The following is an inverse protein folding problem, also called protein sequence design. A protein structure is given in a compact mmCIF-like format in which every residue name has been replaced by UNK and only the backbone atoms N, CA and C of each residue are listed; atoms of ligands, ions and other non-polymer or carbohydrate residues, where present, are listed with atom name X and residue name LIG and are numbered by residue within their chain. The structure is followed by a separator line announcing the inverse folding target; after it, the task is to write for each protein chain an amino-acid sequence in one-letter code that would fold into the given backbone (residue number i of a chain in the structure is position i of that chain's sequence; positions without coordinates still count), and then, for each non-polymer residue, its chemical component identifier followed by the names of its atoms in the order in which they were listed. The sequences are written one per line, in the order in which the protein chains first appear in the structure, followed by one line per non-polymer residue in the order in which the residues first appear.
data_IF_095185633025
#
_entry.id   IF_095185633025
#
_cell.length_a   1.000
_cell.length_b   1.000
_cell.length_c   1.000
_cell.angle_alpha   90.00
_cell.angle_beta   90.00
_cell.angle_gamma   90.00
#
_symmetry.space_group_name_H-M   'P 1'
#
loop_
_entity.id
_entity.type
_entity.pdbx_description
1 polymer ?
#
# COMPACT_ATOMS: atom_id res chain seq x y z
N UNK A 1 16.84 -36.66 35.44
CA UNK A 1 14.99 -37.37 35.57
C UNK A 1 14.86 -35.45 35.57
N UNK A 2 13.76 -35.73 33.95
CA UNK A 2 13.53 -36.14 33.00
C UNK A 2 13.45 -35.56 31.68
N UNK A 3 13.72 -36.14 30.51
CA UNK A 3 14.14 -36.10 29.41
C UNK A 3 12.87 -36.24 28.27
N UNK A 4 12.14 -34.98 28.29
CA UNK A 4 11.47 -35.28 26.82
C UNK A 4 11.71 -34.36 25.54
N UNK A 5 12.16 -35.14 24.64
CA UNK A 5 12.19 -34.03 23.21
C UNK A 5 11.12 -33.70 22.65
N UNK A 6 11.47 -33.12 21.39
CA UNK A 6 10.17 -32.74 20.58
C UNK A 6 10.38 -32.85 18.95
N UNK A 7 9.93 -33.92 18.58
CA UNK A 7 10.25 -34.64 17.43
C UNK A 7 9.98 -33.85 16.36
N UNK A 8 11.21 -33.66 15.09
CA UNK A 8 11.56 -32.66 14.46
C UNK A 8 10.66 -33.81 13.22
N UNK A 9 9.73 -33.66 12.23
CA UNK A 9 9.06 -34.12 10.71
C UNK A 9 9.69 -33.82 9.79
N UNK A 10 10.28 -34.43 9.27
CA UNK A 10 10.50 -33.87 7.67
C UNK A 10 9.79 -34.72 7.03
N UNK A 11 8.80 -33.84 6.18
CA UNK A 11 7.96 -34.07 5.03
C UNK A 11 9.09 -34.55 4.03
N UNK A 12 8.94 -36.01 3.74
CA UNK A 12 9.73 -36.64 2.55
C UNK A 12 9.02 -35.97 1.36
N UNK A 13 9.84 -35.36 -0.06
CA UNK A 13 9.74 -35.32 -1.39
C UNK A 13 9.53 -36.71 -1.76
N UNK A 14 8.44 -36.81 -3.25
CA UNK A 14 8.08 -37.53 -4.18
C UNK A 14 6.75 -38.43 -4.01
N UNK A 15 6.29 -38.09 -4.77
CA UNK A 15 5.68 -37.81 -6.62
C UNK A 15 4.94 -36.74 -7.16
N UNK A 16 5.29 -36.18 -7.89
CA UNK A 16 4.94 -35.18 -8.68
C UNK A 16 5.27 -36.12 -10.20
N UNK A 17 4.24 -36.98 -10.25
CA UNK A 17 3.22 -37.31 -11.74
C UNK A 17 2.58 -38.91 -11.46
N UNK A 18 0.80 -38.29 -11.90
CA UNK A 18 0.30 -39.11 -12.12
C UNK A 18 -1.46 -38.27 -11.78
N UNK A 19 -1.18 -37.67 -12.99
CA UNK A 19 -3.02 -37.17 -13.22
C UNK A 19 -3.23 -36.38 -14.59
N UNK A 20 -3.26 -37.23 -15.73
CA UNK A 20 -3.46 -37.23 -17.15
C UNK A 20 -3.96 -38.63 -17.69
N UNK A 21 -4.64 -39.14 -18.14
CA UNK A 21 -5.35 -40.07 -18.89
C UNK A 21 -6.38 -40.40 -18.65
N UNK A 22 -8.00 -40.34 -19.32
CA UNK A 22 -9.28 -41.30 -20.19
C UNK A 22 -10.34 -39.69 -19.83
N UNK A 23 -10.51 -39.22 -21.40
CA UNK A 23 -11.87 -39.29 -22.06
C UNK A 23 -11.71 -39.06 -23.39
N UNK A 24 -11.65 -39.84 -24.03
CA UNK A 24 -11.54 -39.54 -25.11
C UNK A 24 -13.58 -39.68 -25.62
N UNK A 25 -13.18 -38.69 -26.57
CA UNK A 25 -14.41 -39.08 -27.72
C UNK A 25 -16.39 -38.99 -27.71
N UNK A 26 -16.75 -37.96 -27.69
CA UNK A 26 -17.50 -38.35 -29.16
C UNK A 26 -17.92 -36.71 -30.21
N UNK A 27 -17.47 -36.49 -31.26
CA UNK A 27 -18.14 -35.94 -31.83
C UNK A 27 -19.23 -34.39 -32.18
N UNK A 28 -19.03 -33.69 -32.33
CA UNK A 28 -19.39 -32.54 -33.67
C UNK A 28 -20.92 -32.35 -33.76
N UNK A 29 -20.96 -30.89 -33.20
CA UNK A 29 -22.14 -30.12 -34.52
C UNK A 29 -21.27 -28.71 -34.34
N UNK A 30 -20.86 -27.94 -35.13
CA UNK A 30 -20.85 -26.93 -35.22
C UNK A 30 -22.11 -26.08 -35.02
N UNK A 31 -21.63 -24.43 -34.56
CA UNK A 31 -22.41 -23.59 -34.77
C UNK A 31 -21.89 -22.30 -34.64
N UNK A 32 -21.47 -21.77 -36.03
CA UNK A 32 -20.95 -20.29 -36.07
C UNK A 32 -21.73 -19.18 -35.79
N UNK A 33 -21.89 -18.32 -34.88
CA UNK A 33 -22.22 -17.03 -34.07
C UNK A 33 -21.95 -16.26 -33.84
N UNK A 34 -21.06 -14.99 -34.44
CA UNK A 34 -20.71 -13.88 -33.47
C UNK A 34 -21.87 -13.36 -33.10
N UNK A 35 -21.18 -12.57 -31.92
CA UNK A 35 -21.86 -11.88 -30.81
C UNK A 35 -20.65 -10.93 -30.61
N UNK A 36 -20.42 -10.03 -30.86
CA UNK A 36 -19.85 -8.77 -30.39
C UNK A 36 -20.82 -8.10 -29.49
N UNK A 37 -20.95 -8.74 -28.72
CA UNK A 37 -21.35 -7.57 -27.64
C UNK A 37 -20.65 -6.37 -27.18
N UNK A 38 -20.02 -5.70 -28.10
CA UNK A 38 -19.85 -4.11 -28.07
C UNK A 38 -20.84 -3.53 -26.94
N UNK A 39 -20.87 -3.60 -26.00
CA UNK A 39 -21.62 -2.53 -25.14
C UNK A 39 -20.33 -1.75 -24.44
N UNK A 40 -20.81 -1.07 -25.13
CA UNK A 40 -20.11 0.81 -24.67
C UNK A 40 -21.16 1.14 -23.10
N UNK A 41 -20.77 0.09 -22.46
CA UNK A 41 -21.21 0.84 -21.06
C UNK A 41 -20.76 2.31 -20.81
N UNK A 42 -21.55 2.90 -20.52
CA UNK A 42 -21.74 3.97 -20.35
C UNK A 42 -21.22 4.16 -18.90
N UNK A 43 -19.89 4.47 -18.62
CA UNK A 43 -19.27 3.93 -17.23
C UNK A 43 -20.34 4.84 -16.09
N UNK A 44 -20.97 4.56 -15.58
CA UNK A 44 -21.83 5.55 -14.67
C UNK A 44 -20.57 5.85 -13.68
N UNK A 45 -20.49 7.24 -13.55
CA UNK A 45 -19.89 8.17 -12.82
C UNK A 45 -19.81 7.74 -11.55
N UNK A 46 -18.75 6.49 -10.96
CA UNK A 46 -18.72 6.30 -9.91
C UNK A 46 -17.85 7.07 -8.79
N UNK A 47 -18.71 7.10 -8.33
CA UNK A 47 -18.12 8.41 -6.77
C UNK A 47 -18.24 7.99 -5.66
N UNK A 48 -17.02 7.60 -5.76
CA UNK A 48 -16.40 7.18 -4.16
C UNK A 48 -15.88 8.60 -3.44
N UNK A 49 -15.99 8.56 -2.33
CA UNK A 49 -15.95 10.16 -1.41
C UNK A 49 -14.55 10.12 -1.37
N UNK A 50 -13.97 11.90 -1.70
CA UNK A 50 -12.62 11.76 -1.62
C UNK A 50 -11.68 11.92 -2.59
N UNK A 51 -12.19 10.99 -3.25
CA UNK A 51 -11.09 10.86 -4.76
C UNK A 51 -10.85 12.04 -5.65
N UNK A 52 -12.45 12.73 -5.71
CA UNK A 52 -12.42 13.80 -7.06
C UNK A 52 -11.55 14.94 -6.62
N UNK A 53 -11.14 14.78 -5.80
CA UNK A 53 -10.21 16.14 -5.44
C UNK A 53 -8.60 15.58 -5.64
N UNK A 54 -8.40 14.27 -6.95
CA UNK A 54 -7.12 13.98 -7.04
C UNK A 54 -7.59 13.27 -8.50
N UNK A 55 -8.58 13.72 -9.10
CA UNK A 55 -8.68 13.02 -10.43
C UNK A 55 -8.06 13.20 -11.87
N UNK A 56 -6.50 14.01 -11.72
CA UNK A 56 -5.29 14.01 -12.25
C UNK A 56 -4.88 12.73 -12.22
N UNK A 57 -4.66 12.05 -10.64
CA UNK A 57 -3.51 11.02 -10.58
C UNK A 57 -4.13 9.77 -10.09
N UNK A 58 -5.69 10.10 -9.75
CA UNK A 58 -6.40 8.92 -9.64
C UNK A 58 -7.85 8.59 -10.11
N UNK A 59 -7.93 7.50 -10.66
CA UNK A 59 -8.82 6.80 -11.33
C UNK A 59 -9.92 5.87 -10.88
N UNK A 60 -10.98 6.48 -10.38
CA UNK A 60 -12.07 5.46 -9.79
C UNK A 60 -13.02 4.21 -10.57
N UNK A 61 -12.70 3.41 -10.38
CA UNK A 61 -13.91 2.57 -11.55
C UNK A 61 -14.55 1.83 -10.51
N UNK A 62 -15.86 0.60 -11.00
CA UNK A 62 -16.75 -0.05 -9.93
C UNK A 62 -17.20 -1.50 -10.77
N UNK A 63 -16.77 -2.21 -10.19
CA UNK A 63 -17.54 -3.96 -10.70
C UNK A 63 -18.68 -4.15 -9.72
N UNK A 64 -18.97 -5.56 -9.58
CA UNK A 64 -20.49 -5.51 -9.24
C UNK A 64 -20.04 -5.12 -7.07
N UNK A 65 -18.45 -6.17 -7.17
CA UNK A 65 -18.07 -5.92 -5.91
C UNK A 65 -17.14 -5.20 -5.13
N UNK A 66 -16.38 -4.39 -5.58
CA UNK A 66 -15.10 -3.49 -5.65
C UNK A 66 -15.61 -2.03 -6.28
N UNK A 67 -15.23 -0.91 -5.46
CA UNK A 67 -14.40 -0.08 -6.20
C UNK A 67 -13.28 -0.53 -6.64
N UNK A 68 -12.55 0.18 -7.55
CA UNK A 68 -11.39 0.26 -7.85
C UNK A 68 -10.53 1.12 -8.09
N UNK A 69 -9.27 1.28 -7.21
CA UNK A 69 -8.55 2.64 -7.10
C UNK A 69 -7.53 2.33 -8.45
N UNK A 70 -7.70 2.99 -8.98
CA UNK A 70 -6.26 3.13 -9.86
C UNK A 70 -5.24 4.68 -9.99
N UNK A 71 -3.91 4.28 -9.73
CA UNK A 71 -3.07 4.95 -9.30
C UNK A 71 -1.53 4.64 -9.61
N UNK A 72 -0.45 5.91 -9.57
CA UNK A 72 0.81 5.57 -9.75
C UNK A 72 1.69 4.84 -8.04
N UNK A 73 0.87 5.46 -7.42
CA UNK A 73 1.71 4.78 -5.59
C UNK A 73 2.06 6.71 -5.47
N UNK A 74 2.41 7.05 -6.32
CA UNK A 74 3.32 8.56 -6.09
C UNK A 74 2.28 9.53 -5.58
N UNK A 75 2.66 10.80 -4.46
CA UNK A 75 1.80 11.57 -4.28
C UNK A 75 2.48 12.98 -5.18
N UNK A 76 1.59 13.92 -4.70
CA UNK A 76 2.01 15.28 -5.17
C UNK A 76 3.27 16.11 -4.12
N UNK A 77 2.78 15.85 -3.14
CA UNK A 77 3.94 16.19 -1.79
C UNK A 77 5.02 15.50 -2.01
N UNK A 78 6.08 16.63 -1.07
CA UNK A 78 7.47 15.63 -0.98
C UNK A 78 7.73 14.15 -0.64
N UNK A 79 8.34 13.74 -0.88
CA UNK A 79 9.16 12.34 -0.40
C UNK A 79 9.86 12.02 0.77
N UNK A 80 9.97 11.39 1.70
CA UNK A 80 11.85 10.83 2.03
C UNK A 80 12.19 11.71 2.92
N UNK A 81 11.82 12.72 2.63
CA UNK A 81 12.64 13.31 3.92
C UNK A 81 12.30 13.21 4.93
N UNK A 82 13.20 13.54 6.24
CA UNK A 82 13.05 13.36 7.52
C UNK A 82 13.70 11.68 8.17
N UNK A 83 13.37 10.69 6.94
CA UNK A 83 14.08 9.16 7.26
C UNK A 83 15.33 9.36 7.83
N UNK A 84 15.54 8.39 8.62
CA UNK A 84 17.12 8.11 9.93
C UNK A 84 17.15 6.48 9.94
N UNK A 85 16.23 5.72 9.61
CA UNK A 85 16.46 4.53 8.95
C UNK A 85 16.02 4.14 7.67
N UNK A 86 17.11 4.10 6.55
CA UNK A 86 17.09 3.70 5.49
C UNK A 86 17.30 2.57 4.89
N UNK A 87 16.62 2.07 4.10
CA UNK A 87 17.18 0.50 3.06
C UNK A 87 17.22 0.67 1.90
N UNK A 88 17.76 2.07 1.58
CA UNK A 88 18.20 2.40 0.30
C UNK A 88 17.42 2.20 -0.79
N UNK A 89 15.75 2.35 -0.92
CA UNK A 89 14.79 2.11 -1.61
C UNK A 89 14.39 3.52 -1.75
N UNK A 90 14.05 3.98 -3.12
CA UNK A 90 13.27 4.82 -3.65
C UNK A 90 12.07 5.08 -4.37
N UNK A 91 11.46 6.18 -3.77
CA UNK A 91 10.18 6.12 -4.87
C UNK A 91 9.84 5.91 -6.36
N UNK A 92 9.15 4.98 -6.59
CA UNK A 92 9.24 4.68 -8.20
C UNK A 92 7.64 4.33 -8.17
N UNK A 93 7.29 4.86 -9.96
CA UNK A 93 5.79 4.37 -9.80
C UNK A 93 4.89 2.88 -10.11
N UNK A 94 4.31 2.58 -9.58
CA UNK A 94 3.68 1.07 -9.36
C UNK A 94 2.38 0.99 -10.56
N UNK A 95 2.20 -0.05 -10.75
CA UNK A 95 1.26 -0.09 -11.86
C UNK A 95 0.17 -1.08 -11.38
N UNK A 96 -0.42 -0.29 -10.43
CA UNK A 96 -2.15 -0.53 -9.62
C UNK A 96 -2.82 0.52 -10.69
N UNK A 97 -3.07 -0.69 -11.75
CA UNK A 97 -3.81 -0.12 -13.11
C UNK A 97 -4.80 -1.77 -13.41
N UNK A 98 -5.91 -1.50 -13.90
CA UNK A 98 -7.01 -2.45 -14.42
C UNK A 98 -7.12 -4.08 -13.11
N UNK A 99 -6.52 -4.84 -14.00
CA UNK A 99 -6.56 -5.95 -13.02
C UNK A 99 -5.32 -6.05 -11.94
N UNK A 100 -5.06 -5.21 -11.58
CA UNK A 100 -4.14 -4.74 -10.52
C UNK A 100 -4.59 -3.50 -9.58
N UNK A 101 -5.46 -3.18 -9.69
CA UNK A 101 -6.30 -2.04 -9.11
C UNK A 101 -6.29 -1.95 -7.74
N UNK A 102 -5.81 -1.44 -6.48
CA UNK A 102 -6.68 -1.17 -5.25
C UNK A 102 -7.91 -1.77 -5.14
N UNK A 103 -8.29 -2.70 -4.44
CA UNK A 103 -9.71 -3.27 -4.52
C UNK A 103 -10.51 -2.70 -3.14
N UNK A 104 -11.53 -2.02 -3.32
CA UNK A 104 -12.34 -1.91 -1.52
C UNK A 104 -13.42 -2.28 -1.82
N UNK A 105 -14.04 -3.20 -1.11
CA UNK A 105 -15.52 -3.70 -1.23
C UNK A 105 -16.47 -2.33 -1.26
N UNK A 106 -17.71 -2.92 -2.11
CA UNK A 106 -18.89 -1.54 -2.26
C UNK A 106 -19.91 -1.51 -1.09
N UNK A 107 -19.63 -3.05 -0.26
CA UNK A 107 -20.69 -3.21 1.25
C UNK A 107 -19.51 -3.55 1.74
N UNK A 108 -19.33 -3.08 2.79
CA UNK A 108 -18.01 -3.76 3.56
C UNK A 108 -19.19 -4.32 4.99
N UNK A 109 -18.79 -5.37 5.15
CA UNK A 109 -19.88 -5.86 6.28
C UNK A 109 -19.07 -6.25 7.69
N UNK A 110 -19.14 -6.00 8.72
CA UNK A 110 -19.19 -5.91 10.14
C UNK A 110 -18.36 -7.66 10.29
N UNK A 111 -17.15 -7.94 10.51
CA UNK A 111 -16.93 -9.15 10.78
C UNK A 111 -17.50 -9.83 12.25
N UNK A 112 -17.37 -11.01 12.42
CA UNK A 112 -17.96 -11.47 13.94
C UNK A 112 -16.73 -11.83 14.54
N UNK A 113 -15.60 -12.08 13.87
CA UNK A 113 -14.45 -12.25 14.32
C UNK A 113 -13.41 -11.14 13.81
N UNK A 114 -13.53 -9.91 14.02
CA UNK A 114 -12.66 -8.92 13.54
C UNK A 114 -10.77 -9.24 14.17
N UNK A 115 -10.06 -8.85 13.44
CA UNK A 115 -8.51 -8.94 13.35
C UNK A 115 -7.66 -8.09 13.29
N UNK A 116 -6.90 -7.75 14.61
CA UNK A 116 -6.05 -7.04 14.76
C UNK A 116 -4.73 -7.05 13.86
N UNK A 117 -4.28 -5.80 13.58
CA UNK A 117 -3.41 -5.64 12.70
C UNK A 117 -1.95 -5.90 14.14
N UNK A 118 -2.10 -5.76 15.07
CA UNK A 118 -1.00 -6.07 16.02
C UNK A 118 -0.22 -7.13 15.25
N UNK A 119 -0.35 -8.28 15.09
CA UNK A 119 0.57 -9.54 14.84
C UNK A 119 -0.06 -9.92 13.57
N UNK A 120 -0.88 -9.35 12.34
CA UNK A 120 -1.67 -9.62 11.49
C UNK A 120 -1.04 -8.48 9.87
N UNK A 121 -1.33 -8.70 8.68
CA UNK A 121 -1.07 -7.65 8.20
C UNK A 121 -0.21 -6.66 7.89
N UNK A 122 1.52 -7.98 8.85
CA UNK A 122 2.54 -7.30 8.73
C UNK A 122 3.14 -7.11 7.06
N UNK A 123 2.33 -7.47 5.90
CA UNK A 123 2.96 -7.06 4.43
C UNK A 123 1.85 -6.92 3.74
N UNK A 124 1.94 -6.02 2.39
CA UNK A 124 0.64 -5.37 1.80
C UNK A 124 0.17 -4.01 2.67
N UNK A 125 -1.04 -3.60 2.30
CA UNK A 125 -1.59 -2.19 2.55
C UNK A 125 -3.07 -3.00 3.46
N UNK A 126 -3.14 -2.26 4.37
CA UNK A 126 -3.96 -2.30 5.68
C UNK A 126 -5.51 -1.42 4.75
N UNK A 127 -4.61 -0.17 4.03
CA UNK A 127 -6.08 0.69 3.36
C UNK A 127 -5.49 1.48 2.52
N UNK A 128 -5.90 2.46 1.49
CA UNK A 128 -5.72 3.14 0.70
C UNK A 128 -6.18 4.60 0.59
N UNK A 129 -5.40 5.41 0.37
CA UNK A 129 -5.73 6.89 0.82
C UNK A 129 -6.54 7.56 -0.59
N UNK A 130 -7.29 8.66 -0.22
CA UNK A 130 -7.37 8.99 -1.43
C UNK A 130 -7.05 9.97 -2.68
N UNK A 131 -5.33 9.79 -2.06
CA UNK A 131 -4.68 10.74 -3.30
C UNK A 131 -3.81 9.52 -3.54
N UNK A 132 -3.96 8.13 -3.59
CA UNK A 132 -3.92 7.30 -4.32
C UNK A 132 -2.93 6.47 -3.81
N UNK A 133 -1.89 6.53 -2.65
CA UNK A 133 -0.73 6.00 -1.88
C UNK A 133 -1.59 5.06 -0.93
N UNK A 134 -1.25 3.77 -1.24
CA UNK A 134 -1.25 2.58 -0.27
C UNK A 134 -1.33 3.20 1.39
N UNK A 135 -1.63 2.56 2.25
CA UNK A 135 -1.44 2.56 3.83
C UNK A 135 -0.83 1.30 4.09
N UNK A 136 -0.02 1.16 4.42
CA UNK A 136 0.56 -0.16 5.41
C UNK A 136 0.04 -0.46 7.03
N UNK A 137 -0.15 -1.37 7.52
CA UNK A 137 0.26 -1.27 9.23
C UNK A 137 1.61 -0.40 9.38
N UNK A 138 1.15 0.61 10.75
CA UNK A 138 1.82 0.89 11.57
C UNK A 138 3.50 0.33 11.81
N UNK A 139 3.06 -1.14 12.31
CA UNK A 139 4.22 -1.76 12.23
C UNK A 139 4.92 -2.25 10.78
N UNK A 140 6.18 -2.65 11.06
CA UNK A 140 6.97 -3.02 9.88
C UNK A 140 6.91 -4.46 9.73
N UNK A 141 7.52 -5.61 8.99
CA UNK A 141 7.62 -6.38 8.82
C UNK A 141 8.30 -7.31 9.70
N UNK A 142 9.10 -7.13 10.93
CA UNK A 142 9.88 -7.33 11.70
C UNK A 142 8.85 -7.28 12.95
N UNK A 143 7.76 -6.07 13.14
CA UNK A 143 6.61 -5.81 13.94
C UNK A 143 6.99 -4.32 14.75
N UNK A 144 7.87 -3.91 14.07
CA UNK A 144 8.55 -2.48 14.57
C UNK A 144 7.75 -1.09 14.74
N UNK A 145 7.37 -0.35 15.37
CA UNK A 145 6.68 0.83 15.13
C UNK A 145 7.63 1.64 13.56
N UNK A 146 7.38 1.36 12.55
CA UNK A 146 7.98 2.18 11.43
C UNK A 146 8.28 3.72 11.97
N UNK A 147 7.04 4.50 12.44
CA UNK A 147 7.93 5.76 13.04
C UNK A 147 8.49 6.60 13.88
N UNK A 148 8.31 5.19 15.28
CA UNK A 148 9.22 5.33 16.41
C UNK A 148 10.54 4.55 16.03
N UNK A 149 11.18 4.07 15.20
CA UNK A 149 11.89 3.38 14.51
C UNK A 149 12.99 4.31 13.38
N UNK A 150 12.24 5.52 13.18
CA UNK A 150 12.54 6.67 11.97
C UNK A 150 12.75 5.79 10.64
N UNK A 151 11.75 4.89 10.51
CA UNK A 151 11.52 4.81 9.30
C UNK A 151 11.14 5.19 8.02
N UNK A 152 10.14 6.36 8.63
CA UNK A 152 8.95 7.17 8.24
C UNK A 152 9.96 8.90 7.73
N UNK A 153 9.27 9.35 6.97
CA UNK A 153 9.62 10.51 6.28
C UNK A 153 8.20 11.56 6.86
N UNK A 154 8.64 12.82 6.71
CA UNK A 154 7.66 14.23 6.99
C UNK A 154 6.39 13.75 6.85
N UNK A 155 5.85 12.96 6.22
CA UNK A 155 4.34 13.06 5.47
C UNK A 155 4.17 11.51 6.08
N UNK A 156 4.69 10.95 6.71
CA UNK A 156 4.49 9.32 7.42
C UNK A 156 4.50 8.39 6.61
N UNK A 157 5.34 8.21 5.39
CA UNK A 157 5.85 7.07 4.41
C UNK A 157 7.02 7.28 4.24
N UNK A 158 7.32 5.88 3.78
CA UNK A 158 8.69 5.60 2.81
C UNK A 158 8.50 4.53 1.72
N UNK A 159 9.67 4.12 1.31
CA UNK A 159 9.62 2.71 0.20
C UNK A 159 9.73 1.56 1.08
N UNK A 160 9.11 0.52 0.23
CA UNK A 160 9.05 -0.89 0.41
C UNK A 160 10.35 -1.25 -0.26
N UNK A 161 10.28 -2.48 -0.01
CA UNK A 161 11.13 -3.39 -0.69
C UNK A 161 11.01 -3.37 -2.38
N UNK A 162 10.07 -3.20 -3.08
CA UNK A 162 9.56 -3.05 -4.38
C UNK A 162 9.58 -1.39 -4.88
N UNK A 163 10.88 -0.96 -4.49
CA UNK A 163 10.55 0.81 -4.25
C UNK A 163 8.98 1.19 -4.47
N UNK A 164 8.36 0.61 -3.38
CA UNK A 164 6.66 1.49 -3.80
C UNK A 164 6.99 2.26 -2.49
N UNK A 165 6.21 3.55 -2.74
CA UNK A 165 6.06 4.67 -1.38
C UNK A 165 4.23 4.15 -1.25
N UNK A 166 4.36 4.13 0.23
CA UNK A 166 3.32 3.45 1.26
C UNK A 166 3.51 4.17 2.37
N UNK A 167 1.91 4.97 3.02
CA UNK A 167 2.39 5.73 4.43
C UNK A 167 2.08 4.42 5.51
N UNK A 168 2.43 4.39 6.63
CA UNK A 168 2.38 3.66 7.94
C UNK A 168 1.44 4.36 8.75
N UNK A 169 1.46 6.05 8.63
CA UNK A 169 0.64 6.81 9.53
C UNK A 169 -0.62 7.31 9.02
N UNK A 170 -2.19 7.46 9.10
CA UNK A 170 -2.52 8.31 8.73
C UNK A 170 -2.63 10.09 7.91
N UNK A 171 -2.12 9.77 6.62
CA UNK A 171 -2.09 11.28 6.18
C UNK A 171 -2.97 11.94 6.63
N UNK A 172 -2.86 12.58 7.51
CA UNK A 172 -4.33 14.00 8.41
C UNK A 172 -3.76 14.79 7.54
N UNK A 173 -2.87 15.39 6.55
CA UNK A 173 -2.87 16.67 5.42
C UNK A 173 -3.93 16.75 4.84
N UNK A 174 -4.12 15.11 4.05
CA UNK A 174 -5.20 15.22 2.69
C UNK A 174 -6.66 15.89 3.62
N UNK A 175 -6.87 16.01 5.23
CA UNK A 175 -7.91 16.93 5.33
C UNK A 175 -8.35 17.82 5.17
N UNK A 176 -7.23 18.49 5.11
CA UNK A 176 -7.51 20.02 4.29
C UNK A 176 -7.75 20.57 3.11
N UNK A 177 -7.60 19.04 2.51
CA UNK A 177 -7.88 18.91 0.89
C UNK A 177 -8.82 18.94 0.64
N UNK A 178 -9.37 17.58 0.88
CA UNK A 178 -11.00 16.70 0.93
C UNK A 178 -12.33 17.32 1.94
N UNK A 179 -11.52 18.25 2.97
CA UNK A 179 -12.70 18.77 3.87
C UNK A 179 -12.68 17.61 5.00
N UNK A 180 -13.10 18.34 6.74
CA UNK A 180 -13.36 17.30 7.27
C UNK A 180 -14.14 15.77 7.41
N UNK A 181 -14.95 16.29 6.98
CA UNK A 181 -16.76 15.34 6.72
C UNK A 181 -16.39 14.56 5.65
N UNK A 182 -15.31 14.80 4.39
CA UNK A 182 -14.63 13.39 3.58
C UNK A 182 -14.06 12.80 4.25
N UNK A 183 -13.38 11.11 3.62
CA UNK A 183 -13.05 10.65 4.08
C UNK A 183 -11.14 10.69 3.81
N UNK A 184 -10.55 10.45 4.39
CA UNK A 184 -8.85 10.82 3.69
C UNK A 184 -8.67 9.28 3.10
N UNK A 185 -9.10 8.36 3.60
CA UNK A 185 -8.34 6.68 2.72
C UNK A 185 -9.80 5.83 3.51
N UNK A 186 -9.75 4.83 2.62
CA UNK A 186 -10.49 3.31 2.97
C UNK A 186 -9.38 2.53 3.13
N UNK A 187 -9.86 1.97 4.57
CA UNK A 187 -9.86 0.39 5.01
C UNK A 187 -10.04 -0.49 3.64
N UNK A 188 -9.59 -1.70 3.55
CA UNK A 188 -9.53 -3.18 2.61
C UNK A 188 -10.28 -3.77 2.98
N UNK A 189 -11.13 -3.26 4.37
CA UNK A 189 -12.37 -4.16 4.65
C UNK A 189 -13.58 -3.03 3.91
N UNK A 190 -13.20 -2.17 3.52
CA UNK A 190 -14.73 -1.14 2.47
C UNK A 190 -14.76 0.12 3.76
N UNK A 191 -14.37 0.19 4.82
CA UNK A 191 -15.25 1.24 5.87
C UNK A 191 -14.36 2.68 5.45
N UNK A 192 -14.38 3.47 5.72
CA UNK A 192 -14.09 4.39 5.28
C UNK A 192 -13.27 5.06 6.80
N UNK A 193 -12.07 5.92 6.17
CA UNK A 193 -10.99 6.53 7.21
C UNK A 193 -11.10 7.89 7.19
N UNK A 194 -11.26 8.95 8.41
CA UNK A 194 -11.50 10.32 8.91
C UNK A 194 -10.46 10.71 9.35
N UNK A 195 -10.08 11.90 9.50
CA UNK A 195 -8.86 12.33 10.06
C UNK A 195 -9.35 12.29 11.46
N UNK A 196 -8.41 13.06 11.98
CA UNK A 196 -8.08 13.15 13.55
C UNK A 196 -9.30 13.92 14.71
N UNK A 197 -10.34 14.26 13.73
CA UNK A 197 -11.89 15.42 14.48
C UNK A 197 -13.00 14.31 14.04
N UNK A 198 -14.08 14.10 14.58
CA UNK A 198 -14.94 14.43 14.83
C UNK A 198 -16.11 15.23 13.17
N UNK A 199 -17.17 15.32 13.12
CA UNK A 199 -17.52 16.19 11.55
C UNK A 199 -17.80 17.06 12.08
N UNK A 200 -18.12 17.42 13.05
CA UNK A 200 -18.20 19.19 13.97
C UNK A 200 -17.16 19.49 14.50
N UNK A 201 -16.06 19.06 14.46
CA UNK A 201 -14.84 19.37 14.64
C UNK A 201 -14.34 19.21 15.93
N UNK A 202 -14.90 18.60 17.41
CA UNK A 202 -14.46 17.98 18.30
C UNK A 202 -13.67 17.28 18.29
N UNK A 203 -13.18 16.98 19.31
CA UNK A 203 -12.01 16.15 19.52
C UNK A 203 -12.59 14.53 19.55
N UNK A 204 -12.26 13.45 18.61
CA UNK A 204 -12.75 12.01 18.94
C UNK A 204 -12.76 11.55 20.17
N UNK A 205 -13.95 10.66 20.77
CA UNK A 205 -13.84 9.66 21.49
C UNK A 205 -14.14 8.39 21.53
N UNK A 206 -14.55 7.50 22.25
CA UNK A 206 -15.02 6.45 22.08
C UNK A 206 -14.24 5.72 21.11
N UNK A 207 -13.39 5.92 20.71
CA UNK A 207 -12.57 4.91 19.44
C UNK A 207 -12.46 2.70 20.43
N UNK A 208 -12.76 2.54 19.38
CA UNK A 208 -12.27 1.01 19.86
C UNK A 208 -11.43 0.24 19.30
N UNK A 209 -10.98 -0.74 19.77
CA UNK A 209 -9.61 -1.31 19.58
C UNK A 209 -8.83 -1.48 18.37
N UNK A 210 -9.95 -0.76 17.32
CA UNK A 210 -9.29 -0.85 16.08
C UNK A 210 -9.07 1.10 15.23
N UNK A 211 -9.47 1.57 15.96
CA UNK A 211 -8.89 3.25 16.35
C UNK A 211 -10.65 3.96 15.62
N UNK A 212 -11.53 3.09 15.13
CA UNK A 212 -12.70 3.34 14.82
C UNK A 212 -13.92 3.61 15.85
N UNK A 213 -14.91 3.87 15.33
CA UNK A 213 -16.36 3.73 15.97
C UNK A 213 -17.56 3.57 14.96
N UNK A 214 -18.43 3.64 15.77
CA UNK A 214 -19.91 3.89 15.16
C UNK A 214 -20.80 5.14 15.53
N UNK A 215 -21.52 5.97 14.14
CA UNK A 215 -22.08 6.83 14.26
C UNK A 215 -23.45 6.69 15.26
N UNK A 216 -24.16 8.12 15.43
CA UNK A 216 -25.82 7.79 15.80
C UNK A 216 -26.41 7.06 14.52
N UNK A 217 -26.12 6.67 13.37
CA UNK A 217 -26.77 6.37 12.31
C UNK A 217 -26.38 4.87 11.94
N UNK A 218 -25.29 4.20 13.27
CA UNK A 218 -24.52 2.90 13.84
C UNK A 218 -24.29 2.26 12.16
N UNK A 219 -23.67 3.54 11.41
CA UNK A 219 -22.21 3.18 10.22
C UNK A 219 -20.94 3.34 11.11
N UNK A 220 -20.26 2.23 10.71
CA UNK A 220 -18.98 2.16 11.36
C UNK A 220 -17.82 3.39 10.03
N UNK A 221 -16.87 3.71 11.12
CA UNK A 221 -15.63 4.39 10.30
C UNK A 221 -14.81 4.01 11.55
N UNK A 222 -13.66 4.52 10.92
CA UNK A 222 -12.11 4.60 11.30
C UNK A 222 -12.11 6.30 11.80
N UNK A 223 -10.85 6.23 12.47
CA UNK A 223 -9.82 7.60 12.12
C UNK A 223 -8.58 7.59 12.27
N UNK A 224 -7.66 8.16 11.13
CA UNK A 224 -6.46 8.98 11.92
C UNK A 224 -6.18 9.56 13.18
N UNK A 225 -5.40 9.06 13.94
CA UNK A 225 -4.83 9.89 15.43
C UNK A 225 -3.25 9.92 15.44
N UNK A 226 -3.09 10.93 16.32
CA UNK A 226 -1.12 11.12 16.59
C UNK A 226 -0.82 10.24 17.49
N UNK A 227 -1.44 9.04 18.39
CA UNK A 227 -1.20 8.33 19.17
C UNK A 227 -0.75 6.72 17.74
N UNK A 228 -0.39 6.02 18.47
CA UNK A 228 -0.41 4.53 18.29
C UNK A 228 -2.08 3.80 18.37
N UNK A 229 -2.43 3.64 17.41
CA UNK A 229 -2.37 2.97 15.95
C UNK A 229 -2.22 3.71 15.05
N UNK A 230 -2.59 5.04 14.88
CA UNK A 230 -2.32 6.06 14.41
C UNK A 230 -3.01 6.48 13.37
N UNK A 231 -3.57 4.88 12.41
CA UNK A 231 -4.76 4.83 11.64
C UNK A 231 -5.67 3.24 11.99
N UNK A 232 -6.24 2.70 11.48
CA UNK A 232 -6.72 1.45 11.16
C UNK A 232 -5.92 0.51 12.31
N UNK A 233 -6.09 0.03 13.80
CA UNK A 233 -5.30 -1.03 14.06
C UNK A 233 -5.48 -2.27 14.09
N UNK A 234 -6.24 -2.45 12.80
CA UNK A 234 -6.88 -3.80 12.16
C UNK A 234 -8.20 -3.67 11.51
N UNK A 235 -9.03 -4.52 11.63
CA UNK A 235 -10.37 -4.54 11.01
C UNK A 235 -11.17 -5.09 11.28
N UNK A 236 -12.20 -4.05 11.35
CA UNK A 236 -13.47 -4.35 11.96
C UNK A 236 -14.53 -5.76 11.16
N UNK A 237 -13.75 -4.81 9.42
CA UNK A 237 -14.68 -5.86 8.88
C UNK A 237 -14.36 -7.15 8.20
N UNK A 238 -14.81 -7.62 7.79
CA UNK A 238 -14.80 -9.09 6.84
C UNK A 238 -13.20 -8.62 5.88
N UNK A 239 -11.95 -9.37 6.51
CA UNK A 239 -11.03 -9.48 5.43
C UNK A 239 -10.72 -11.02 5.06
N UNK A 240 -9.67 -11.22 4.11
CA UNK A 240 -9.49 -12.49 3.97
C UNK A 240 -7.32 -12.18 4.05
N UNK A 241 -7.19 -12.91 5.28
CA UNK A 241 -5.56 -12.94 5.12
C UNK A 241 -5.14 -13.77 4.52
N UNK A 242 -3.73 -13.73 3.51
CA UNK A 242 -3.45 -14.46 3.09
C UNK A 242 -1.99 -13.98 2.89
N UNK A 243 -0.59 -15.15 3.24
CA UNK A 243 0.44 -14.58 3.76
C UNK A 243 0.99 -13.65 4.07
N UNK A 244 0.34 -13.12 5.29
CA UNK A 244 0.38 -12.02 6.09
C UNK A 244 -0.40 -10.53 5.66
N UNK A 245 -1.13 -10.62 4.53
CA UNK A 245 -1.39 -9.39 3.88
C UNK A 245 -2.85 -9.67 3.66
N UNK A 246 -3.53 -8.47 3.16
CA UNK A 246 -5.10 -8.77 3.08
C UNK A 246 -5.23 -9.04 1.25
N UNK A 247 -6.36 -9.80 1.12
CA UNK A 247 -6.88 -10.62 -0.33
C UNK A 247 -8.24 -10.73 -0.27
N UNK A 248 -8.18 -10.07 -1.83
CA UNK A 248 -7.17 -9.68 -2.78
C UNK A 248 -7.01 -8.05 -2.44
N UNK A 249 -5.25 -7.78 -2.92
CA UNK A 249 -5.04 -6.75 -3.04
C UNK A 249 -4.04 -6.10 -4.40
N UNK A 250 -3.77 -4.93 -4.45
CA UNK A 250 -2.99 -4.55 -5.21
C UNK A 250 -1.19 -5.43 -5.58
N UNK A 251 -0.60 -5.58 -6.24
CA UNK A 251 0.67 -6.33 -6.05
C UNK A 251 1.88 -5.24 -6.75
N UNK A 252 3.33 -5.72 -6.55
CA UNK A 252 4.08 -4.88 -7.04
C UNK A 252 5.60 -6.13 -7.03
N UNK A 253 6.44 -5.86 -8.17
CA UNK A 253 7.31 -6.71 -8.45
C UNK A 253 8.52 -5.37 -8.12
N UNK A 254 9.48 -5.98 -7.13
CA UNK A 254 10.56 -4.84 -7.01
C UNK A 254 11.58 -4.65 -8.47
N UNK A 255 12.11 -3.39 -9.12
CA UNK A 255 13.57 -3.63 -9.87
C UNK A 255 14.57 -3.80 -9.53
N UNK A 256 14.99 -4.40 -8.39
CA UNK A 256 16.51 -4.69 -7.52
C UNK A 256 16.19 -5.56 -6.33
N UNK A 257 17.06 -6.38 -6.11
CA UNK A 257 17.35 -6.82 -4.53
C UNK A 257 16.90 -5.69 -3.98
N UNK A 258 16.33 -5.86 -2.63
CA UNK A 258 16.38 -4.77 -1.69
C UNK A 258 17.56 -4.61 -0.61
N UNK A 259 17.83 -3.12 -0.88
CA UNK A 259 19.18 -2.93 -0.30
C UNK A 259 19.54 -2.56 1.27
N UNK A 260 20.77 -2.69 1.83
CA UNK A 260 21.14 -2.94 3.22
C UNK A 260 20.83 -1.45 3.62
N UNK A 261 20.10 -1.52 5.29
CA UNK A 261 20.14 -0.73 6.10
C UNK A 261 21.45 0.19 6.26
N UNK A 262 21.36 1.30 5.31
CA UNK A 262 22.55 2.51 5.42
C UNK A 262 22.29 3.13 6.90
N UNK A 263 23.28 2.55 7.90
CA UNK A 263 23.56 2.88 9.13
C UNK A 263 24.02 4.17 9.41
N UNK A 264 23.35 5.06 9.83
CA UNK A 264 23.83 6.48 9.82
C UNK A 264 23.20 7.31 9.38
N UNK A 265 22.54 6.96 7.97
CA UNK A 265 22.31 7.51 6.91
C UNK A 265 20.69 9.08 7.19
N UNK A 266 20.57 10.01 6.73
CA UNK A 266 19.87 10.68 7.62
C UNK A 266 19.45 10.98 5.86
N UNK A 267 18.07 11.32 5.33
CA UNK A 267 17.66 11.91 4.33
C UNK A 267 16.87 13.45 4.40
N UNK A 268 17.87 14.08 3.59
CA UNK A 268 17.89 15.27 4.35
C UNK A 268 16.81 16.54 2.60
N UNK A 269 17.19 16.07 1.67
CA UNK A 269 16.65 16.04 0.65
C UNK A 269 15.86 15.48 -0.28
N UNK A 270 15.06 15.36 -0.90
CA UNK A 270 14.00 14.89 -2.20
C UNK A 270 13.39 16.06 -3.14
N UNK A 271 13.71 15.62 -4.16
CA UNK A 271 13.36 16.57 -5.39
C UNK A 271 13.03 16.28 -6.45
N UNK A 272 11.58 16.72 -7.12
CA UNK A 272 11.34 16.44 -8.11
C UNK A 272 12.01 17.24 -9.55
N UNK A 273 13.01 16.47 -10.35
CA UNK A 273 13.71 17.65 -11.13
C UNK A 273 13.34 17.15 -12.25
N UNK A 274 12.18 16.27 -12.55
CA UNK A 274 11.16 16.08 -14.46
C UNK A 274 10.01 15.28 -13.88
N UNK A 275 9.47 15.09 -15.12
CA UNK A 275 8.45 14.60 -14.62
C UNK A 275 8.20 12.84 -14.59
N UNK A 276 9.09 12.08 -14.61
CA UNK A 276 9.47 11.20 -13.90
C UNK A 276 11.32 11.18 -13.37
N UNK A 277 12.00 12.21 -13.27
CA UNK A 277 13.32 12.62 -12.98
C UNK A 277 13.53 12.89 -11.14
N UNK A 278 14.27 12.52 -10.40
CA UNK A 278 14.48 12.73 -9.02
C UNK A 278 15.57 13.26 -8.37
N UNK A 279 16.03 13.78 -7.89
CA UNK A 279 17.23 13.62 -7.07
C UNK A 279 16.79 13.69 -5.30
N UNK A 280 17.69 12.40 -4.66
CA UNK A 280 17.26 12.87 -3.50
C UNK A 280 19.21 12.73 -2.71
N UNK A 281 18.65 13.80 -1.69
CA UNK A 281 20.02 14.14 -0.98
C UNK A 281 19.91 13.40 0.69
N UNK A 282 20.82 12.66 0.60
CA UNK A 282 21.27 11.97 2.04
C UNK A 282 22.49 12.75 3.15
N UNK A 283 22.69 12.51 3.98
CA UNK A 283 23.79 12.67 4.88
C UNK A 283 24.18 11.55 5.41
N UNK A 284 25.93 11.10 5.32
CA UNK A 284 26.49 9.95 6.54
C UNK A 284 27.53 10.68 6.41
N UNK A 285 27.98 10.18 7.67
CA UNK A 285 29.30 10.27 8.57
C UNK A 285 29.38 11.87 8.57
N UNK A 286 28.77 12.89 8.55
CA UNK A 286 29.31 14.49 7.70
C UNK A 286 28.98 14.93 6.20
N UNK A 287 29.31 14.14 5.69
CA UNK A 287 29.24 13.76 3.83
C UNK A 287 28.04 14.21 3.58
N UNK A 288 27.68 15.08 2.29
CA UNK A 288 26.61 15.21 1.52
C UNK A 288 26.61 14.31 0.45
N UNK A 289 25.30 13.25 0.07
CA UNK A 289 25.59 12.61 -0.99
C UNK A 289 24.12 12.22 -1.73
N UNK A 290 24.16 12.01 -3.09
CA UNK A 290 22.85 12.14 -3.71
C UNK A 290 22.86 10.78 -4.97
N UNK A 291 21.47 10.49 -5.18
CA UNK A 291 20.63 9.49 -5.87
C UNK A 291 20.16 9.88 -6.74
N UNK A 292 20.72 10.22 -7.65
CA UNK A 292 19.73 11.18 -9.32
C UNK A 292 18.86 10.08 -9.62
N UNK A 293 17.99 10.04 -10.20
CA UNK A 293 17.50 8.83 -10.97
C UNK A 293 16.20 9.12 -11.82
N UNK A 294 16.11 8.16 -13.12
CA UNK A 294 14.64 8.45 -13.72
C UNK A 294 13.75 7.16 -13.90
N UNK A 295 12.79 6.86 -13.17
CA UNK A 295 11.89 5.72 -12.68
C UNK A 295 10.80 5.81 -13.94
N UNK A 296 10.54 4.77 -14.43
CA UNK A 296 8.89 4.45 -15.29
C UNK A 296 8.58 2.91 -14.67
N UNK A 297 7.89 2.76 -15.65
CA UNK A 297 6.82 1.47 -14.99
C UNK A 297 8.10 0.33 -15.59
N UNK A 298 8.61 0.35 -16.00
CA UNK A 298 9.69 -0.85 -16.76
C UNK A 298 11.21 -1.24 -16.32
N UNK A 299 11.36 0.33 -16.05
CA UNK A 299 12.84 0.57 -16.04
C UNK A 299 13.59 1.94 -14.74
N UNK A 300 14.26 1.92 -14.03
CA UNK A 300 14.81 2.38 -13.30
C UNK A 300 16.75 2.47 -13.78
N UNK A 301 16.90 3.85 -13.64
CA UNK A 301 18.29 4.63 -13.71
C UNK A 301 18.57 5.12 -13.13
N UNK A 302 19.46 4.68 -12.05
CA UNK A 302 20.48 5.33 -11.24
C UNK A 302 21.28 6.21 -11.03
N UNK A 303 22.11 7.20 -10.72
CA UNK A 303 23.00 7.75 -10.51
C UNK A 303 23.74 7.92 -9.21
N UNK A 304 24.62 6.92 -8.35
CA UNK A 304 24.50 7.85 -7.00
C UNK A 304 26.33 8.38 -6.74
N UNK A 305 25.98 9.73 -6.28
CA UNK A 305 27.28 10.68 -6.03
C UNK A 305 27.74 10.53 -5.09
N UNK A 306 28.91 10.52 -4.46
CA UNK A 306 29.55 10.93 -2.99
C UNK A 306 29.64 11.74 -2.49
N UNK A 307 30.41 12.21 -1.50
CA UNK A 307 30.71 13.71 -1.04
C UNK A 307 31.35 13.93 -1.83
N UNK A 308 32.26 13.67 -2.44
CA UNK A 308 33.33 13.87 -3.69
C UNK A 308 33.22 14.57 -4.58
N UNK A 309 31.86 14.17 -4.98
CA UNK A 309 31.57 13.85 -6.30
C UNK A 309 31.95 12.87 -7.60
N UNK A 310 32.37 11.80 -6.78
CA UNK A 310 32.97 10.56 -8.14
C UNK A 310 31.25 9.95 -7.68
N UNK A 311 31.10 9.26 -9.13
CA UNK A 311 29.43 9.09 -9.39
C UNK A 311 29.34 7.09 -9.92
N UNK A 312 28.65 6.54 -9.96
CA UNK A 312 28.49 5.28 -10.20
C UNK A 312 27.03 5.47 -10.88
N UNK A 313 26.57 4.76 -11.73
CA UNK A 313 25.27 3.74 -12.40
C UNK A 313 25.21 3.34 -12.20
N UNK A 314 23.80 2.71 -12.20
CA UNK A 314 22.63 1.23 -12.28
C UNK A 314 21.36 1.36 -13.18
N UNK A 315 21.48 0.41 -13.85
CA UNK A 315 20.26 0.39 -14.43
C UNK A 315 19.69 -0.89 -13.92
N UNK A 316 18.27 -0.72 -13.88
CA UNK A 316 17.39 -1.94 -13.36
C UNK A 316 16.45 -2.13 -14.46
N UNK A 317 15.75 -3.26 -15.00
CA UNK A 317 14.62 -3.49 -15.79
C UNK A 317 13.49 -4.82 -14.76
N UNK A 318 12.20 -4.41 -14.86
CA UNK A 318 11.42 -5.67 -14.78
C UNK A 318 10.42 -5.59 -15.79
#
# INVERSE_FOLDING_TARGET
MSNHGHEVRHLAEIDRRKFLQVAGLSSGIALFGELLLNGSASAATTSLAGFSKFADSVKVTKNSKYYLVESSGLPAHSMMVGIKSWQQQIPTPQPYKGANAWPIPIKPVISKSPISAKNHFLRGAIAIAVNGVPIFNALNNRGDDAFLVGELDDWGGHCGRADDYHYHIAPLHLKSIVGRKVPIAYALDGFPIYGDTEFDGKAIKGLDEFNGHFDANRQYHYHGTKSYPYINGGFKGEVIEREGQVDPQASTRPFRPPGEPLRGASITGFERTGANSFDLTYQLSGGNYHVKYSASLSEVQLEFIDNTGASRSEIYQR
#
